data_IF_064952014436
#
_entry.id   IF_064952014436
#
_cell.length_a   1.000
_cell.length_b   1.000
_cell.length_c   1.000
_cell.angle_alpha   90.00
_cell.angle_beta   90.00
_cell.angle_gamma   90.00
#
_symmetry.space_group_name_H-M   'P 1'
#
loop_
_entity.id
_entity.type
_entity.pdbx_description
1 polymer ?
#
# COMPACT_ATOMS: atom_id res chain seq x y z
N UNK A 1 -22.66 18.26 -17.50
CA UNK A 1 -22.70 18.43 -15.97
C UNK A 1 -23.03 16.96 -15.53
N UNK A 2 -21.91 15.93 -15.64
CA UNK A 2 -21.78 14.87 -15.12
C UNK A 2 -22.03 14.86 -13.42
N UNK A 3 -22.60 13.93 -13.38
CA UNK A 3 -22.66 13.70 -11.16
C UNK A 3 -22.23 11.95 -11.55
N UNK A 4 -21.31 12.03 -10.12
CA UNK A 4 -20.94 11.09 -9.74
C UNK A 4 -21.14 10.48 -8.14
N UNK A 5 -21.61 9.50 -8.21
CA UNK A 5 -21.64 8.96 -6.94
C UNK A 5 -20.54 8.29 -5.70
N UNK A 6 -20.28 8.94 -5.12
CA UNK A 6 -19.29 8.52 -4.01
C UNK A 6 -19.18 7.13 -3.59
N UNK A 7 -18.25 6.23 -3.19
CA UNK A 7 -18.38 5.03 -2.51
C UNK A 7 -18.70 5.48 -0.94
N UNK A 8 -19.18 6.95 -0.60
CA UNK A 8 -19.68 6.78 0.78
C UNK A 8 -21.16 7.32 0.66
N UNK A 9 -21.70 7.27 -0.40
CA UNK A 9 -23.29 7.53 -0.50
C UNK A 9 -23.30 8.81 -0.28
N UNK A 10 -22.34 9.75 -1.02
CA UNK A 10 -22.16 11.34 -1.78
C UNK A 10 -22.51 11.60 -2.74
N UNK A 11 -23.23 12.57 -3.46
CA UNK A 11 -22.77 13.20 -4.82
C UNK A 11 -21.52 14.21 -5.10
N UNK A 12 -20.77 14.05 -5.94
CA UNK A 12 -20.16 15.25 -6.70
C UNK A 12 -20.59 15.81 -7.95
N UNK A 13 -20.65 16.73 -8.61
CA UNK A 13 -20.32 17.41 -9.67
C UNK A 13 -19.25 17.58 -10.23
N UNK A 14 -19.08 17.76 -11.75
CA UNK A 14 -17.88 17.67 -12.44
C UNK A 14 -17.55 19.39 -11.96
N UNK A 15 -18.52 20.30 -11.63
CA UNK A 15 -18.35 21.72 -11.42
C UNK A 15 -17.42 21.91 -9.76
N UNK A 16 -18.17 21.42 -9.21
CA UNK A 16 -17.38 20.73 -7.84
C UNK A 16 -16.27 20.33 -7.44
N UNK A 17 -15.99 19.29 -8.25
CA UNK A 17 -14.21 18.63 -8.44
C UNK A 17 -13.79 19.74 -9.36
N UNK A 18 -13.91 20.49 -10.60
CA UNK A 18 -13.47 21.64 -10.82
C UNK A 18 -12.87 22.85 -9.86
N UNK A 19 -14.14 23.12 -9.11
CA UNK A 19 -13.92 24.35 -8.47
C UNK A 19 -12.74 24.42 -7.28
N UNK A 20 -13.03 22.44 -6.93
CA UNK A 20 -12.03 21.96 -5.58
C UNK A 20 -10.80 22.21 -6.26
N UNK A 21 -9.96 21.23 -7.19
CA UNK A 21 -9.36 21.47 -7.87
C UNK A 21 -7.94 22.79 -7.93
N UNK A 22 -9.31 24.01 -8.63
CA UNK A 22 -9.29 25.33 -8.39
C UNK A 22 -8.82 26.41 -7.00
N UNK A 23 -9.25 25.96 -6.06
CA UNK A 23 -8.77 26.05 -4.71
C UNK A 23 -7.25 25.37 -4.72
N UNK A 24 -7.01 24.44 -4.61
CA UNK A 24 -5.87 23.32 -4.10
C UNK A 24 -5.08 24.19 -4.97
N UNK A 25 -4.83 24.18 -6.25
CA UNK A 25 -3.80 24.87 -7.26
C UNK A 25 -3.83 26.28 -6.86
N UNK A 26 -4.56 26.64 -6.68
CA UNK A 26 -4.25 28.53 -5.83
C UNK A 26 -3.83 28.56 -4.76
N UNK A 27 -3.57 27.34 -3.96
CA UNK A 27 -3.56 27.49 -2.72
C UNK A 27 -4.14 28.07 -1.58
N UNK A 28 -5.65 27.95 -1.67
CA UNK A 28 -6.67 28.66 -0.94
C UNK A 28 -7.13 27.40 -0.67
N UNK A 29 -7.58 26.02 -0.93
CA UNK A 29 -7.75 25.13 0.17
C UNK A 29 -7.36 25.23 1.33
N UNK A 30 -8.33 24.63 2.09
CA UNK A 30 -8.44 24.56 3.64
C UNK A 30 -7.37 23.79 4.23
N UNK A 31 -6.13 23.84 4.97
CA UNK A 31 -5.47 23.10 5.66
C UNK A 31 -3.93 23.47 5.23
N UNK A 32 -3.11 23.22 5.88
CA UNK A 32 -1.48 22.87 5.43
C UNK A 32 -1.57 21.73 4.76
N UNK A 33 -1.64 21.58 3.65
CA UNK A 33 -1.25 20.44 2.46
C UNK A 33 0.54 21.10 2.65
N UNK A 34 1.47 19.43 3.25
CA UNK A 34 2.68 19.74 2.62
C UNK A 34 2.32 17.86 1.63
N UNK A 35 3.28 18.00 0.14
CA UNK A 35 3.96 16.56 0.06
C UNK A 35 4.84 16.37 1.06
N UNK A 36 4.09 14.93 1.32
CA UNK A 36 5.00 13.64 2.09
C UNK A 36 5.70 12.85 0.90
N UNK A 37 6.83 12.63 1.02
CA UNK A 37 7.68 11.53 0.21
C UNK A 37 6.79 10.09 0.70
N UNK A 38 6.49 9.27 -0.44
CA UNK A 38 6.37 8.08 -0.57
C UNK A 38 7.12 7.37 0.63
N UNK A 39 6.46 5.80 1.12
CA UNK A 39 7.45 5.28 1.67
C UNK A 39 8.61 4.99 0.22
N UNK A 40 9.90 4.89 0.51
CA UNK A 40 10.98 4.41 0.05
C UNK A 40 10.51 2.83 -0.84
N UNK A 41 11.13 2.77 -1.60
CA UNK A 41 10.91 1.39 -2.41
C UNK A 41 11.99 -0.15 -1.49
N UNK A 42 11.78 -0.67 -1.12
CA UNK A 42 12.56 -1.35 -0.49
C UNK A 42 13.77 -2.14 -1.10
N UNK A 43 13.76 -2.52 -2.46
CA UNK A 43 15.05 -2.87 -3.09
C UNK A 43 15.00 -1.94 -4.18
N UNK A 44 16.17 -1.67 -4.70
CA UNK A 44 16.39 -1.30 -6.09
C UNK A 44 16.49 -1.50 -7.16
N UNK A 45 15.44 -2.28 -7.83
CA UNK A 45 15.02 -3.15 -8.66
C UNK A 45 13.45 -3.60 -9.01
N UNK A 46 12.56 -3.71 -10.04
CA UNK A 46 11.75 -3.95 -10.18
C UNK A 46 11.15 -5.42 -9.22
N UNK A 47 10.31 -5.48 -8.62
CA UNK A 47 9.82 -5.95 -7.66
C UNK A 47 8.25 -6.95 -8.17
N UNK A 48 8.18 -8.10 -8.54
CA UNK A 48 7.01 -9.07 -8.78
C UNK A 48 6.56 -9.60 -7.75
N UNK A 49 5.10 -9.78 -7.33
CA UNK A 49 4.47 -10.66 -6.61
C UNK A 49 4.59 -12.00 -6.99
N UNK A 50 5.09 -12.84 -5.96
CA UNK A 50 4.76 -14.36 -5.73
C UNK A 50 3.44 -14.17 -4.83
N UNK A 51 2.37 -15.22 -5.36
CA UNK A 51 1.30 -15.77 -4.77
C UNK A 51 0.98 -17.02 -4.47
N UNK A 52 0.79 -17.39 -3.32
CA UNK A 52 0.89 -18.90 -2.79
C UNK A 52 -0.61 -19.08 -2.18
N UNK A 53 -1.10 -20.16 -2.08
CA UNK A 53 -2.05 -20.42 -1.16
C UNK A 53 -1.81 -21.52 -0.66
N UNK A 54 -1.86 -21.26 0.92
CA UNK A 54 -1.28 -22.42 2.05
C UNK A 54 -2.56 -22.90 2.83
N UNK A 55 -2.60 -23.39 3.76
CA UNK A 55 -3.43 -24.23 4.98
C UNK A 55 -3.47 -22.85 6.04
N UNK A 56 -4.55 -22.68 6.31
CA UNK A 56 -4.04 -21.26 7.24
C UNK A 56 -3.40 -22.08 8.40
N UNK A 57 -3.65 -23.19 8.63
CA UNK A 57 -2.43 -23.81 10.04
C UNK A 57 -1.07 -23.42 9.66
N UNK A 58 -0.64 -23.44 8.51
CA UNK A 58 0.98 -23.12 8.06
C UNK A 58 1.07 -21.26 7.74
N UNK A 59 -0.27 -20.84 7.53
CA UNK A 59 -0.52 -19.09 7.25
C UNK A 59 -0.11 -18.79 9.41
N UNK A 60 -0.78 -18.93 9.94
CA UNK A 60 -0.33 -19.11 11.47
C UNK A 60 1.04 -19.10 11.85
N UNK A 61 1.50 -20.36 11.98
CA UNK A 61 2.91 -21.05 12.13
C UNK A 61 3.64 -20.35 11.33
N UNK A 62 3.12 -19.71 10.49
CA UNK A 62 4.58 -18.82 9.58
C UNK A 62 4.73 -17.46 10.47
N UNK A 63 3.76 -16.94 10.89
CA UNK A 63 3.28 -15.82 11.70
C UNK A 63 3.65 -16.02 13.14
N UNK A 64 3.57 -17.05 13.58
CA UNK A 64 4.40 -17.36 15.12
C UNK A 64 5.34 -17.13 15.07
N UNK A 65 6.26 -17.81 14.27
CA UNK A 65 7.95 -18.26 13.47
C UNK A 65 8.39 -16.42 13.31
N UNK A 66 7.52 -15.87 12.53
CA UNK A 66 8.28 -14.59 12.32
C UNK A 66 7.90 -13.27 13.41
N UNK A 67 7.12 -13.01 14.24
CA UNK A 67 6.76 -12.73 15.86
C UNK A 67 7.63 -12.83 16.45
N UNK A 68 7.87 -14.31 16.49
CA UNK A 68 9.25 -14.74 17.71
C UNK A 68 10.64 -14.18 17.01
N UNK A 69 10.88 -13.89 15.72
CA UNK A 69 11.97 -12.75 15.16
C UNK A 69 12.30 -11.71 14.73
N UNK A 70 11.05 -11.14 15.61
CA UNK A 70 10.73 -9.60 15.45
C UNK A 70 10.43 -9.32 14.49
N UNK A 71 10.10 -10.01 13.58
CA UNK A 71 9.98 -9.95 12.03
C UNK A 71 8.43 -9.89 11.54
N UNK A 72 8.17 -9.45 10.36
CA UNK A 72 6.75 -9.01 9.65
C UNK A 72 7.14 -10.50 8.88
N UNK A 73 5.61 -10.93 8.80
CA UNK A 73 5.73 -12.38 7.70
C UNK A 73 6.60 -12.03 6.65
N UNK A 74 6.61 -10.88 6.09
CA UNK A 74 6.93 -10.80 4.39
C UNK A 74 8.35 -10.40 4.67
N UNK A 75 8.72 -10.43 5.58
CA UNK A 75 10.50 -10.21 6.19
C UNK A 75 10.79 -11.93 6.25
N UNK A 76 10.13 -12.45 7.32
CA UNK A 76 10.34 -14.10 7.73
C UNK A 76 10.34 -14.86 6.24
N UNK A 77 9.28 -14.46 4.99
CA UNK A 77 9.15 -15.01 3.63
C UNK A 77 10.71 -15.25 2.97
N UNK A 78 10.71 -13.51 3.12
CA UNK A 78 12.02 -12.98 1.92
C UNK A 78 13.04 -13.59 2.21
N UNK A 79 13.30 -13.83 3.62
CA UNK A 79 14.85 -14.54 4.16
C UNK A 79 14.35 -15.61 4.19
N UNK A 80 13.41 -16.70 4.22
CA UNK A 80 13.90 -18.17 3.86
C UNK A 80 14.02 -18.42 2.38
N UNK A 81 13.13 -17.51 1.51
CA UNK A 81 13.69 -17.27 -0.33
C UNK A 81 15.12 -17.24 -0.62
N UNK A 82 15.69 -16.21 -0.07
CA UNK A 82 17.04 -15.69 0.27
C UNK A 82 18.18 -16.78 0.54
N UNK A 83 17.32 -17.56 1.50
CA UNK A 83 18.15 -18.40 2.22
C UNK A 83 17.95 -19.97 0.95
N UNK A 84 17.34 -20.61 0.73
CA UNK A 84 16.89 -20.88 -0.28
C UNK A 84 18.00 -21.16 -1.24
N UNK A 85 17.85 -19.68 -2.09
CA UNK A 85 18.24 -19.21 -3.18
C UNK A 85 19.52 -19.54 -3.44
N UNK A 86 20.62 -18.77 -1.52
CA UNK A 86 22.27 -19.28 -1.41
C UNK A 86 22.50 -20.50 -1.42
N UNK A 87 21.83 -21.69 -1.29
CA UNK A 87 22.33 -22.82 -1.34
C UNK A 87 22.14 -23.93 -2.55
N UNK A 88 21.34 -22.95 -3.59
CA UNK A 88 21.35 -23.75 -5.04
C UNK A 88 22.69 -23.42 -6.02
#
# INVERSE_FOLDING_TARGET
MTTYHLRGGGTATDEELEAEARMFEGGKYPGQWRPVPGRPPLFDEETAAVAVRLPVSQVEALDDRAAASGSTRSEYLRALIAKDLETA
#
